data_IF_129369845989
#
_entry.id   IF_129369845989
#
_cell.length_a   1.000
_cell.length_b   1.000
_cell.length_c   1.000
_cell.angle_alpha   90.00
_cell.angle_beta   90.00
_cell.angle_gamma   90.00
#
_symmetry.space_group_name_H-M   'P 1'
#
loop_
_entity.id
_entity.type
_entity.pdbx_description
1 polymer ?
#
# COMPACT_ATOMS: atom_id res chain seq x y z
N UNK A 1 44.58 -29.90 -2.66
CA UNK A 1 43.80 -29.75 -3.97
C UNK A 1 42.89 -30.72 -4.36
N UNK A 2 41.83 -30.07 -4.49
CA UNK A 2 41.21 -28.91 -4.89
C UNK A 2 40.03 -28.93 -3.81
N UNK A 3 39.98 -27.52 -3.10
CA UNK A 3 38.87 -26.62 -4.05
C UNK A 3 37.35 -26.59 -4.16
N UNK A 4 36.48 -25.98 -3.29
CA UNK A 4 35.39 -25.31 -3.30
C UNK A 4 34.35 -26.18 -4.46
N UNK A 5 32.97 -26.38 -3.49
CA UNK A 5 32.04 -25.55 -4.07
C UNK A 5 30.77 -25.30 -2.98
N UNK A 6 31.00 -24.01 -2.90
CA UNK A 6 29.98 -23.59 -1.85
C UNK A 6 28.49 -23.24 -2.46
N UNK A 7 27.33 -24.27 -2.16
CA UNK A 7 26.37 -24.09 -3.13
C UNK A 7 25.49 -22.74 -1.76
N UNK A 8 25.48 -21.67 -2.82
CA UNK A 8 24.73 -20.80 -2.42
C UNK A 8 23.07 -20.99 -1.99
N UNK A 9 22.74 -20.83 -0.83
CA UNK A 9 21.12 -20.45 -0.47
C UNK A 9 20.56 -19.73 -1.64
N UNK A 10 19.78 -19.99 -2.39
CA UNK A 10 19.10 -19.38 -3.46
C UNK A 10 18.01 -18.89 -2.67
N UNK A 11 18.43 -17.53 -2.60
CA UNK A 11 16.67 -16.99 -1.96
C UNK A 11 15.40 -16.98 -3.02
N UNK A 12 14.50 -18.11 -2.58
CA UNK A 12 13.80 -17.63 -2.53
C UNK A 12 13.02 -16.22 -2.82
N UNK A 13 13.26 -15.40 -3.76
CA UNK A 13 12.38 -14.60 -4.41
C UNK A 13 10.58 -14.94 -4.03
N UNK A 14 10.45 -15.00 -3.05
CA UNK A 14 9.08 -15.35 -2.88
C UNK A 14 8.57 -14.06 -4.13
N UNK A 15 7.91 -14.69 -5.02
CA UNK A 15 7.19 -13.46 -6.26
C UNK A 15 5.81 -13.62 -5.51
N UNK A 16 6.04 -12.49 -4.54
CA UNK A 16 4.89 -11.75 -4.15
C UNK A 16 4.07 -11.27 -5.25
N UNK A 17 3.00 -11.60 -6.06
CA UNK A 17 2.07 -11.56 -6.81
C UNK A 17 1.42 -10.59 -6.09
N UNK A 18 1.51 -9.63 -6.93
CA UNK A 18 1.08 -8.29 -6.81
C UNK A 18 -0.46 -8.08 -7.39
N UNK A 19 -1.12 -9.67 -7.24
CA UNK A 19 -2.11 -9.89 -8.26
C UNK A 19 -3.17 -8.85 -7.96
N UNK A 20 -3.94 -8.19 -9.22
CA UNK A 20 -5.58 -7.35 -8.91
C UNK A 20 -6.50 -8.45 -8.28
N UNK A 21 -5.93 -9.99 -7.95
CA UNK A 21 -7.17 -10.70 -6.90
C UNK A 21 -7.24 -10.21 -5.75
N UNK A 22 -6.27 -9.56 -4.83
CA UNK A 22 -6.51 -9.11 -3.81
C UNK A 22 -7.07 -7.27 -3.25
N UNK A 23 -6.67 -6.67 -4.30
CA UNK A 23 -7.50 -5.09 -4.65
C UNK A 23 -9.22 -5.69 -4.43
N UNK A 24 -9.56 -6.78 -5.76
CA UNK A 24 -10.97 -7.09 -5.35
C UNK A 24 -11.43 -7.44 -4.82
N UNK A 25 -11.20 -8.30 -4.10
CA UNK A 25 -11.69 -8.54 -2.91
C UNK A 25 -11.63 -7.40 -1.70
N UNK A 26 -10.68 -6.77 -1.19
CA UNK A 26 -11.03 -5.76 -0.04
C UNK A 26 -11.96 -4.63 -0.87
N UNK A 27 -12.18 -4.58 -2.21
CA UNK A 27 -12.89 -2.96 -2.59
C UNK A 27 -14.18 -3.84 -2.55
N UNK A 28 -14.81 -4.87 -2.75
CA UNK A 28 -16.35 -5.57 -2.45
C UNK A 28 -16.78 -4.03 -4.17
N UNK A 29 -18.32 -4.20 -4.06
CA UNK A 29 -19.19 -3.96 -4.78
C UNK A 29 -19.29 -2.17 -4.73
N UNK A 30 -18.93 -1.81 -3.90
CA UNK A 30 -19.29 -0.48 -3.12
C UNK A 30 -18.32 0.71 -3.60
N UNK A 31 -17.57 0.30 -4.48
CA UNK A 31 -16.27 1.03 -5.17
C UNK A 31 -16.88 0.80 -6.47
N UNK A 32 -16.75 1.84 -7.53
CA UNK A 32 -17.00 2.14 -8.74
C UNK A 32 -15.79 1.56 -9.83
N UNK A 33 -16.45 0.90 -11.02
CA UNK A 33 -15.55 0.43 -11.74
C UNK A 33 -14.41 1.32 -12.17
N UNK A 34 -14.63 2.09 -12.37
CA UNK A 34 -13.34 3.47 -12.55
C UNK A 34 -12.39 3.87 -11.48
N UNK A 35 -13.15 3.49 -10.10
CA UNK A 35 -12.53 3.81 -9.13
C UNK A 35 -11.38 2.53 -8.67
N UNK A 36 -11.83 1.29 -8.87
CA UNK A 36 -11.05 0.20 -9.35
C UNK A 36 -10.19 -0.04 -10.02
N UNK A 37 -10.52 0.28 -11.17
CA UNK A 37 -9.69 0.62 -12.10
C UNK A 37 -8.19 1.16 -11.97
N UNK A 38 -8.63 2.38 -11.49
CA UNK A 38 -7.69 3.75 -11.02
C UNK A 38 -6.70 2.85 -9.68
N UNK A 39 -7.24 2.40 -8.91
CA UNK A 39 -6.95 1.79 -7.89
C UNK A 39 -5.21 0.81 -8.17
N UNK A 40 -6.06 0.21 -9.52
CA UNK A 40 -5.03 -1.24 -9.73
C UNK A 40 -4.08 -0.82 -10.55
N UNK A 41 -4.39 -0.32 -11.37
CA UNK A 41 -3.56 0.83 -12.63
C UNK A 41 -2.15 1.10 -11.71
N UNK A 42 -2.72 2.02 -10.21
CA UNK A 42 -2.07 2.88 -9.20
C UNK A 42 -1.14 1.84 -8.55
N UNK A 43 -1.22 0.29 -8.35
CA UNK A 43 -0.82 -0.51 -7.54
C UNK A 43 0.30 -1.24 -8.44
N UNK A 44 -0.20 -1.56 -9.68
CA UNK A 44 0.56 -1.94 -10.58
C UNK A 44 1.84 -1.16 -11.19
N UNK A 45 1.77 0.29 -11.39
CA UNK A 45 2.30 0.97 -11.93
C UNK A 45 3.68 1.43 -10.59
N UNK A 46 3.08 2.03 -9.35
CA UNK A 46 3.68 2.04 -8.40
C UNK A 46 4.08 1.80 -7.00
N UNK A 47 3.62 0.56 -7.24
CA UNK A 47 4.12 -1.02 -5.59
C UNK A 47 5.24 -0.70 -5.57
N UNK A 48 6.15 -1.25 -6.16
CA UNK A 48 7.37 -1.02 -5.89
C UNK A 48 8.26 0.43 -5.72
N UNK A 49 8.21 1.16 -6.59
CA UNK A 49 8.56 2.74 -6.30
C UNK A 49 7.77 2.96 -4.56
N UNK A 50 6.65 2.35 -4.43
CA UNK A 50 6.57 3.14 -2.67
C UNK A 50 7.46 2.35 -1.68
N UNK A 51 7.47 1.00 -2.23
CA UNK A 51 8.17 0.13 -0.92
C UNK A 51 9.39 0.46 -1.00
N UNK A 52 10.14 0.98 -2.31
CA UNK A 52 11.40 1.27 -2.23
C UNK A 52 11.36 2.25 -1.33
N UNK A 53 10.83 3.62 -1.06
CA UNK A 53 10.87 4.62 -0.90
C UNK A 53 10.88 4.71 0.88
N UNK A 54 9.60 3.78 1.30
CA UNK A 54 9.50 3.38 2.67
C UNK A 54 10.78 2.28 3.35
N UNK A 55 11.45 1.46 2.09
CA UNK A 55 12.78 1.75 2.83
C UNK A 55 13.93 2.27 2.95
N UNK A 56 13.92 3.11 1.87
CA UNK A 56 14.82 4.37 2.27
C UNK A 56 14.80 5.39 3.64
N UNK A 57 13.30 5.34 3.64
CA UNK A 57 13.13 5.99 4.88
C UNK A 57 13.34 5.56 5.98
N UNK A 58 12.92 4.07 6.18
CA UNK A 58 13.59 3.47 7.96
C UNK A 58 14.70 3.76 7.97
N UNK A 59 15.61 3.44 6.66
CA UNK A 59 17.38 3.31 6.56
C UNK A 59 17.51 4.53 7.31
N UNK A 60 16.69 5.96 6.23
CA UNK A 60 17.23 6.94 6.81
C UNK A 60 16.87 7.97 8.36
N UNK A 61 15.29 6.75 8.77
CA UNK A 61 14.90 7.19 10.28
C UNK A 61 14.26 5.92 10.38
N UNK A 62 15.11 5.03 11.65
CA UNK A 62 14.05 3.93 12.03
C UNK A 62 13.49 4.13 12.97
N UNK A 63 12.17 3.03 12.52
CA UNK A 63 11.05 2.81 12.73
C UNK A 63 9.72 4.07 12.33
N UNK A 64 10.08 4.72 11.46
CA UNK A 64 9.51 5.82 10.44
C UNK A 64 8.87 5.00 9.77
N UNK A 65 9.22 3.95 9.09
CA UNK A 65 7.56 3.50 8.24
C UNK A 65 7.14 2.79 8.75
N UNK A 66 7.15 1.88 10.16
CA UNK A 66 6.58 1.46 11.34
C UNK A 66 5.66 2.11 11.68
N UNK A 67 5.52 3.60 12.21
CA UNK A 67 4.82 4.50 12.51
C UNK A 67 3.88 5.13 11.76
N UNK A 68 3.80 5.56 10.48
CA UNK A 68 3.37 5.58 8.83
C UNK A 68 2.24 4.56 9.09
N UNK A 69 2.89 3.27 8.90
CA UNK A 69 1.80 1.86 8.93
C UNK A 69 0.68 2.25 9.31
N UNK A 70 1.18 2.46 10.31
CA UNK A 70 0.34 2.40 12.25
C UNK A 70 -0.75 3.59 12.04
N UNK A 71 -0.08 4.61 11.68
CA UNK A 71 -1.02 5.58 11.55
C UNK A 71 -2.28 5.59 10.14
N UNK A 72 -2.00 5.02 9.67
CA UNK A 72 -2.58 4.47 9.06
C UNK A 72 -3.92 3.79 8.61
N UNK A 73 -3.13 2.82 9.12
CA UNK A 73 -4.42 1.52 9.94
C UNK A 73 -5.42 2.52 11.02
N UNK A 74 -4.70 3.01 11.94
CA UNK A 74 -5.37 3.44 12.86
C UNK A 74 -6.63 4.48 12.27
N UNK A 75 -6.50 5.26 11.38
CA UNK A 75 -7.28 6.26 10.40
C UNK A 75 -8.57 5.47 9.59
N UNK A 76 -7.74 4.22 8.57
CA UNK A 76 -8.44 3.39 8.06
C UNK A 76 -9.58 2.86 9.23
N UNK A 77 -9.08 1.93 10.65
CA UNK A 77 -10.23 1.56 11.41
C UNK A 77 -11.58 2.73 11.76
N UNK A 78 -10.89 4.05 12.37
CA UNK A 78 -11.60 5.31 12.62
C UNK A 78 -12.92 5.30 11.60
N UNK A 79 -12.40 5.16 9.78
CA UNK A 79 -13.12 5.47 8.82
C UNK A 79 -14.18 3.94 8.64
N UNK A 80 -14.05 3.19 9.10
CA UNK A 80 -14.29 1.68 9.26
C UNK A 80 -15.61 1.82 10.24
N UNK A 81 -15.04 1.78 11.02
CA UNK A 81 -16.16 2.30 12.58
C UNK A 81 -17.44 3.48 12.33
N UNK A 82 -17.42 3.98 11.45
CA UNK A 82 -18.39 4.82 10.90
C UNK A 82 -19.19 3.94 9.86
N UNK A 83 -19.35 2.78 9.60
CA UNK A 83 -20.03 2.29 8.73
C UNK A 83 -20.65 2.56 7.30
N UNK A 84 -19.68 3.60 6.99
CA UNK A 84 -19.47 4.29 5.66
C UNK A 84 -19.34 3.30 4.46
N UNK A 85 -20.06 3.61 3.36
CA UNK A 85 -19.54 2.84 1.99
C UNK A 85 -17.96 2.80 1.91
N UNK A 86 -17.23 2.26 1.17
CA UNK A 86 -16.27 1.70 1.13
C UNK A 86 -15.49 2.70 0.36
N UNK A 87 -16.56 3.14 -0.56
CA UNK A 87 -15.53 4.22 -1.47
C UNK A 87 -15.23 5.51 -1.04
N UNK A 88 -16.53 5.92 0.33
CA UNK A 88 -16.14 7.18 0.91
C UNK A 88 -15.26 6.97 2.17
N UNK A 89 -14.43 5.50 2.33
CA UNK A 89 -13.78 5.18 3.40
C UNK A 89 -12.38 5.53 2.57
N UNK A 90 -12.58 5.58 1.31
CA UNK A 90 -11.37 5.25 0.34
C UNK A 90 -10.54 6.53 -0.13
N UNK A 91 -11.66 7.45 -0.37
CA UNK A 91 -11.72 8.85 -0.54
C UNK A 91 -11.48 9.78 1.16
N UNK A 92 -11.92 9.19 2.02
CA UNK A 92 -11.35 9.75 3.23
C UNK A 92 -10.01 9.51 3.58
N UNK A 93 -9.97 8.51 3.33
CA UNK A 93 -7.99 8.15 3.42
C UNK A 93 -7.29 8.71 2.46
N UNK A 94 -7.62 9.14 1.19
CA UNK A 94 -6.87 9.87 0.36
C UNK A 94 -6.93 11.12 1.01
N UNK A 95 -7.77 11.91 1.17
CA UNK A 95 -8.18 13.34 1.20
C UNK A 95 -6.99 13.25 2.59
N UNK A 96 -6.64 12.44 3.88
CA UNK A 96 -6.11 12.45 4.74
C UNK A 96 -4.86 12.31 4.93
N UNK A 97 -4.42 11.33 3.75
CA UNK A 97 -3.10 10.96 3.28
C UNK A 97 -2.51 12.74 2.88
N UNK A 98 -3.42 13.26 1.64
CA UNK A 98 -3.01 14.80 0.77
C UNK A 98 -2.79 15.68 2.09
N UNK A 99 -3.47 15.89 3.15
CA UNK A 99 -3.81 16.58 3.93
C UNK A 99 -2.23 16.36 4.97
N UNK A 100 -2.26 14.95 5.69
CA UNK A 100 -1.09 15.24 5.80
C UNK A 100 0.42 15.61 5.31
N UNK A 101 0.40 14.76 4.24
CA UNK A 101 1.89 14.99 3.56
C UNK A 101 2.04 16.60 3.21
N UNK A 102 1.02 16.96 2.91
CA UNK A 102 1.38 18.72 2.22
C UNK A 102 1.73 18.43 0.64
N UNK A 103 1.01 17.46 0.57
CA UNK A 103 1.44 17.36 -1.07
C UNK A 103 0.59 18.44 -2.04
N UNK A 104 0.77 18.72 -3.37
CA UNK A 104 0.23 20.03 -4.29
C UNK A 104 -0.12 18.75 -4.89
N UNK A 105 -0.65 17.39 -5.28
CA UNK A 105 -0.76 16.59 -6.24
C UNK A 105 -1.52 15.61 -5.21
N UNK A 106 -3.21 15.53 -5.27
CA UNK A 106 -4.01 14.90 -4.99
C UNK A 106 -3.92 13.55 -5.32
N UNK A 107 -3.27 13.41 -6.63
CA UNK A 107 -2.68 12.51 -7.44
C UNK A 107 -1.69 11.14 -6.74
N UNK A 108 -1.11 12.10 -6.26
CA UNK A 108 0.35 11.31 -5.00
C UNK A 108 -0.58 10.41 -4.18
N UNK A 109 -1.16 10.85 -3.42
CA UNK A 109 -1.55 10.97 -2.59
C UNK A 109 -3.03 9.27 -2.71
N UNK A 110 -3.30 9.71 -3.72
CA UNK A 110 -4.80 8.58 -4.72
C UNK A 110 -3.45 7.29 -4.53
N UNK A 111 -1.85 7.51 -4.95
CA UNK A 111 -1.29 6.33 -5.43
C UNK A 111 -0.62 5.60 -3.80
N UNK A 112 -0.57 6.71 -3.03
CA UNK A 112 -0.38 6.31 -1.56
C UNK A 112 -0.97 5.33 -0.80
N UNK A 113 -2.49 5.66 -1.48
CA UNK A 113 -3.79 4.90 -0.40
C UNK A 113 -3.95 3.85 -1.11
N UNK A 114 -3.58 3.66 -2.46
CA UNK A 114 -4.08 2.47 -3.33
C UNK A 114 -2.95 1.34 -3.15
N UNK A 115 -1.45 1.67 -2.65
CA UNK A 115 -1.01 0.97 -2.14
C UNK A 115 -0.89 0.09 -0.31
N UNK A 116 -1.84 1.15 0.14
CA UNK A 116 -1.82 0.36 1.45
C UNK A 116 -3.31 -0.59 1.41
N UNK A 117 -3.93 0.03 -0.16
CA UNK A 117 -5.39 -0.93 -0.23
C UNK A 117 -4.66 -2.46 -0.64
N UNK A 118 -3.73 -2.24 -1.21
CA UNK A 118 -3.17 -3.66 -1.57
C UNK A 118 -2.37 -4.13 -0.31
N UNK A 119 -1.79 -3.65 0.51
CA UNK A 119 -1.35 -4.00 1.59
C UNK A 119 -2.83 -5.21 2.96
N UNK A 120 -2.16 -6.01 2.91
CA UNK A 120 -3.35 -6.64 3.30
C UNK A 120 -2.96 -6.34 5.22
N UNK A 121 -1.89 -5.80 5.65
CA UNK A 121 -1.87 -5.63 7.13
C UNK A 121 -2.62 -4.48 7.70
N UNK A 122 -3.18 -3.19 6.66
CA UNK A 122 -3.66 -2.07 6.52
C UNK A 122 -5.25 -2.34 6.53
N UNK A 123 -5.66 -2.88 6.05
CA UNK A 123 -7.16 -3.39 5.20
C UNK A 123 -7.68 -4.48 6.07
N UNK A 124 -7.53 -4.71 6.66
CA UNK A 124 -8.42 -5.90 7.36
C UNK A 124 -9.98 -6.04 8.16
#
# INVERSE_FOLDING_TARGET
MALHAYDAQGSTQANLSYSPISVDRKLGDSISPITRRKIKLNVSDYFQFIKQKFMELEEDDPNCSELIFSQVKSYYLQQKALNLPKHEVYSNIVDWLHKRSGSKAIEAAEIVASFFVQDCEVFE
#
